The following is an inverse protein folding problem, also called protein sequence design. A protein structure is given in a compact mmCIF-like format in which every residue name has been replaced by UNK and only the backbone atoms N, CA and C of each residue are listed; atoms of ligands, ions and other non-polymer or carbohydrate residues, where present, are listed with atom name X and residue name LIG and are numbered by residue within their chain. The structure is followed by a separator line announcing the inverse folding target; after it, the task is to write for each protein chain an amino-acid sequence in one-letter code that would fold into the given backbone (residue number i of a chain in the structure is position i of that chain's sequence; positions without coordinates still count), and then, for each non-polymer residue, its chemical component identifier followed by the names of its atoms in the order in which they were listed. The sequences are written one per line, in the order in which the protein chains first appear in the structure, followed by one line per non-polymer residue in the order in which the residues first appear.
data_IF_551439947679
#
_entry.id   IF_551439947679
#
_cell.length_a   1.000
_cell.length_b   1.000
_cell.length_c   1.000
_cell.angle_alpha   90.00
_cell.angle_beta   90.00
_cell.angle_gamma   90.00
#
_symmetry.space_group_name_H-M   'P 1'
#
loop_
_entity.id
_entity.type
_entity.pdbx_description
1 polymer ?
#
# COMPACT_ATOMS: atom_id res chain seq x y z
N UNK A 1 18.30 4.71 12.84
CA UNK A 1 17.54 3.58 13.31
C UNK A 1 17.60 4.06 15.25
N UNK A 2 16.19 4.18 15.46
CA UNK A 2 16.12 4.91 17.45
C UNK A 2 15.72 3.15 17.46
N UNK A 3 16.63 2.22 18.11
CA UNK A 3 16.40 1.34 18.67
C UNK A 3 15.26 1.49 19.76
N UNK A 4 15.38 2.27 20.74
CA UNK A 4 14.55 2.85 21.79
C UNK A 4 13.01 3.08 21.43
N UNK A 5 12.69 3.89 20.87
CA UNK A 5 11.04 3.87 20.11
C UNK A 5 10.93 2.75 19.34
N UNK A 6 11.67 1.83 18.79
CA UNK A 6 11.50 0.99 18.57
C UNK A 6 11.44 0.04 19.18
N UNK A 7 11.34 -0.36 20.26
CA UNK A 7 11.40 -1.01 21.32
C UNK A 7 9.70 -0.87 22.33
N UNK A 8 9.81 0.21 22.42
CA UNK A 8 8.37 1.07 22.39
C UNK A 8 7.16 0.96 22.06
N UNK A 9 7.91 1.12 20.53
CA UNK A 9 6.32 0.35 19.51
C UNK A 9 6.10 -0.76 19.34
N UNK A 10 7.46 -2.24 19.53
CA UNK A 10 6.90 -3.31 20.13
C UNK A 10 5.94 -3.81 21.29
N UNK A 11 6.26 -2.85 22.57
CA UNK A 11 5.83 -3.24 23.48
C UNK A 11 4.12 -2.98 23.68
N UNK A 12 4.10 -1.80 22.59
CA UNK A 12 2.61 -1.37 22.49
C UNK A 12 1.95 -1.97 21.57
N UNK A 13 1.99 -3.13 20.20
CA UNK A 13 2.00 -3.73 19.54
C UNK A 13 1.52 -4.92 20.06
N UNK A 14 2.60 -5.28 21.22
CA UNK A 14 2.36 -6.42 22.09
C UNK A 14 0.99 -6.53 22.89
N UNK A 15 0.62 -5.03 23.71
CA UNK A 15 -0.21 -4.82 23.93
C UNK A 15 -1.94 -5.07 23.61
N UNK A 16 -1.65 -4.03 22.79
CA UNK A 16 -2.95 -3.87 21.28
C UNK A 16 -3.27 -5.28 21.17
N UNK A 17 -2.73 -6.37 20.56
CA UNK A 17 -2.52 -7.87 20.45
C UNK A 17 -3.19 -8.59 21.61
N UNK A 18 -3.27 -8.23 22.82
CA UNK A 18 -3.56 -9.02 23.96
C UNK A 18 -4.46 -8.07 23.85
N UNK A 19 -5.53 -7.22 23.69
CA UNK A 19 -6.38 -6.89 23.46
C UNK A 19 -6.75 -5.75 24.51
N UNK A 20 -5.92 -4.86 24.82
CA UNK A 20 -5.71 -3.20 25.31
C UNK A 20 -5.82 -2.51 24.35
N UNK A 21 -7.05 -1.82 24.08
CA UNK A 21 -7.48 -0.99 23.46
C UNK A 21 -6.96 0.56 23.51
N UNK A 22 -6.22 0.59 24.92
CA UNK A 22 -5.45 1.92 25.52
C UNK A 22 -4.13 1.93 24.50
N UNK A 23 -3.73 1.33 24.44
CA UNK A 23 -2.63 1.21 23.24
C UNK A 23 -2.68 1.22 22.20
N UNK A 24 -3.51 1.90 21.44
CA UNK A 24 -3.99 2.42 20.17
C UNK A 24 -3.53 4.01 20.34
N UNK A 25 -3.85 4.85 21.65
CA UNK A 25 -3.65 6.28 21.82
C UNK A 25 -2.21 6.29 22.38
N UNK A 26 -1.77 5.71 23.12
CA UNK A 26 -0.49 5.73 23.38
C UNK A 26 0.32 5.32 22.44
N UNK A 27 0.12 5.06 21.20
CA UNK A 27 0.72 4.32 20.33
C UNK A 27 0.80 5.80 19.02
N UNK A 28 -0.02 6.46 19.08
CA UNK A 28 0.19 8.11 18.40
C UNK A 28 0.85 8.75 19.51
N UNK A 29 0.83 8.72 20.63
CA UNK A 29 1.62 9.28 21.49
C UNK A 29 2.94 9.27 20.93
N UNK A 30 3.79 8.18 20.44
CA UNK A 30 5.11 7.50 20.34
C UNK A 30 5.77 9.13 19.54
N UNK A 31 4.59 9.66 18.73
CA UNK A 31 5.27 10.90 17.77
C UNK A 31 6.59 9.92 16.72
N UNK A 32 6.57 8.58 15.84
CA UNK A 32 7.34 8.26 15.25
C UNK A 32 7.25 9.11 13.87
N UNK A 33 8.62 9.64 12.92
CA UNK A 33 8.83 10.23 12.92
C UNK A 33 10.29 9.65 11.80
N UNK A 34 10.40 10.16 10.44
CA UNK A 34 11.51 10.06 9.83
C UNK A 34 12.77 9.73 10.22
N UNK A 35 13.17 10.63 11.44
CA UNK A 35 14.60 11.03 12.08
C UNK A 35 14.69 9.88 13.05
N UNK A 36 14.15 9.13 13.39
CA UNK A 36 13.67 7.53 14.11
C UNK A 36 13.98 6.41 13.35
N UNK A 37 14.03 7.06 12.16
CA UNK A 37 14.72 5.66 11.35
C UNK A 37 13.49 4.93 9.91
N UNK A 38 14.09 5.15 9.00
CA UNK A 38 13.08 4.79 7.76
C UNK A 38 11.97 3.61 7.71
N UNK A 39 13.06 2.16 8.27
CA UNK A 39 12.22 1.22 8.91
C UNK A 39 11.21 1.38 9.46
N UNK A 40 11.20 1.97 11.12
CA UNK A 40 10.38 1.85 11.92
C UNK A 40 8.86 2.77 11.46
N UNK A 41 9.70 4.06 10.45
CA UNK A 41 8.27 4.97 10.42
C UNK A 41 7.77 4.25 9.28
N UNK A 42 8.23 3.34 8.11
CA UNK A 42 7.47 2.28 7.70
C UNK A 42 6.50 1.91 8.17
N UNK A 43 6.98 1.13 8.87
CA UNK A 43 5.67 0.22 10.01
C UNK A 43 4.83 0.85 10.85
N UNK A 44 5.15 2.14 11.38
CA UNK A 44 4.02 2.86 12.08
C UNK A 44 3.03 3.58 11.04
N UNK A 45 3.84 3.67 9.62
CA UNK A 45 2.27 3.90 8.62
C UNK A 45 1.75 3.06 8.24
N UNK A 46 2.12 1.91 8.34
CA UNK A 46 1.05 0.90 7.67
C UNK A 46 0.38 0.45 8.84
N UNK A 47 0.80 0.36 10.35
CA UNK A 47 -0.41 0.52 11.60
C UNK A 47 -1.08 1.77 11.66
N UNK A 48 -0.83 2.60 11.21
CA UNK A 48 -2.04 4.11 11.36
C UNK A 48 -2.78 3.54 10.15
N UNK A 49 -2.39 3.24 8.66
CA UNK A 49 -3.18 3.17 8.27
C UNK A 49 -4.43 1.93 8.37
N UNK A 50 -3.70 0.47 8.84
CA UNK A 50 -4.36 -0.69 9.44
C UNK A 50 -5.46 0.21 10.50
N UNK A 51 -5.19 0.90 10.98
CA UNK A 51 -6.34 1.30 12.71
C UNK A 51 -6.17 2.74 12.70
N UNK A 52 -6.89 3.28 11.45
CA UNK A 52 -7.50 4.66 11.30
C UNK A 52 -8.86 4.71 11.06
N UNK A 53 -9.60 3.59 11.06
CA UNK A 53 -10.89 3.50 11.04
C UNK A 53 -11.69 2.08 11.89
N UNK A 54 -12.87 2.16 11.79
CA UNK A 54 -13.58 1.37 12.36
C UNK A 54 -14.39 0.20 12.07
N UNK A 55 -14.48 -1.10 11.86
CA UNK A 55 -13.50 -2.10 12.83
C UNK A 55 -12.05 -1.68 11.93
N UNK A 56 -10.74 -1.61 12.58
CA UNK A 56 -9.86 -1.56 11.94
C UNK A 56 -9.51 -2.83 11.25
N UNK A 57 -8.30 -3.11 10.41
CA UNK A 57 -7.69 -4.21 9.94
C UNK A 57 -6.48 -5.22 11.04
N UNK A 58 -7.66 -5.95 12.16
CA UNK A 58 -6.75 -6.85 13.01
C UNK A 58 -5.68 -7.82 12.20
N UNK A 59 -5.88 -8.04 10.99
CA UNK A 59 -5.13 -9.37 10.55
C UNK A 59 -3.73 -8.27 10.15
N UNK A 60 -3.14 -6.93 10.02
CA UNK A 60 -2.35 -6.51 9.80
C UNK A 60 -1.93 -6.61 11.08
N UNK A 61 -2.08 -6.73 12.62
CA UNK A 61 -0.94 -6.27 13.73
C UNK A 61 -0.46 -7.78 14.04
N UNK A 62 -0.04 -8.83 13.30
CA UNK A 62 0.58 -9.98 13.36
C UNK A 62 2.37 -9.75 12.66
N UNK A 63 1.61 -9.42 11.64
CA UNK A 63 2.56 -8.65 10.50
C UNK A 63 3.66 -7.91 11.13
N UNK A 64 3.31 -7.01 11.17
CA UNK A 64 3.05 -5.50 11.85
C UNK A 64 4.70 -5.77 13.26
N UNK A 65 3.48 -6.88 14.14
CA UNK A 65 4.63 -6.82 14.95
C UNK A 65 6.08 -7.94 14.89
N UNK A 66 5.76 -8.64 14.43
CA UNK A 66 6.69 -9.28 13.45
C UNK A 66 7.88 -8.94 12.90
N UNK A 67 7.47 -8.02 12.14
CA UNK A 67 8.31 -7.12 11.18
C UNK A 67 9.32 -6.03 12.18
N UNK A 68 8.31 -5.24 13.25
CA UNK A 68 8.80 -4.70 14.02
C UNK A 68 10.07 -5.77 15.46
N UNK A 69 9.85 -6.66 15.64
CA UNK A 69 10.78 -7.34 16.27
C UNK A 69 11.65 -7.67 15.35
N UNK A 70 11.98 -7.76 14.56
CA UNK A 70 13.12 -8.23 13.35
C UNK A 70 13.66 -7.36 13.41
N UNK A 71 13.57 -5.98 12.98
CA UNK A 71 13.35 -4.57 12.87
C UNK A 71 14.95 -3.90 14.15
N UNK A 72 14.58 -4.60 15.66
CA UNK A 72 15.26 -4.58 16.60
C UNK A 72 16.78 -5.53 16.31
N UNK A 73 16.43 -6.46 15.93
CA UNK A 73 17.99 -7.34 15.52
C UNK A 73 18.31 -6.62 14.25
N UNK A 74 18.14 -5.92 13.26
CA UNK A 74 18.67 -5.48 12.47
C UNK A 74 20.06 -5.05 12.76
N UNK A 75 21.78 -4.48 12.30
CA UNK A 75 22.54 -3.80 12.56
C UNK A 75 22.44 -2.70 12.03
N UNK A 76 21.17 -1.84 10.92
CA UNK A 76 21.02 -0.75 10.05
C UNK A 76 20.18 -0.62 9.66
N UNK A 77 19.39 0.74 9.33
CA UNK A 77 18.29 1.26 9.09
C UNK A 77 18.03 0.71 7.52
N UNK A 78 17.70 -0.85 7.06
CA UNK A 78 17.82 -1.58 5.88
C UNK A 78 16.45 -1.84 5.83
N UNK A 79 15.62 -0.47 4.58
CA UNK A 79 14.89 -0.56 4.08
C UNK A 79 14.40 -2.02 3.35
N UNK A 80 15.82 -2.06 2.24
CA UNK A 80 15.77 -3.39 1.35
C UNK A 80 15.61 -4.88 2.02
N UNK A 81 15.95 -4.75 3.09
CA UNK A 81 16.03 -6.04 3.66
C UNK A 81 14.51 -5.95 4.64
N UNK A 82 14.02 -4.97 5.55
CA UNK A 82 12.73 -5.09 5.69
C UNK A 82 11.67 -5.15 4.38
N UNK A 83 11.73 -4.81 3.37
CA UNK A 83 11.10 -5.17 2.59
C UNK A 83 10.96 -6.65 1.59
N UNK A 84 12.19 -7.28 1.60
CA UNK A 84 12.16 -8.57 1.01
C UNK A 84 11.55 -9.59 2.74
N UNK A 85 11.12 -9.46 3.49
CA UNK A 85 10.67 -10.08 4.68
C UNK A 85 9.09 -10.56 3.99
N UNK A 86 8.71 -12.00 4.44
CA UNK A 86 7.77 -12.09 3.83
C UNK A 86 6.30 -11.43 4.51
N UNK A 87 6.54 -11.23 5.73
CA UNK A 87 5.39 -10.20 6.85
C UNK A 87 4.95 -9.14 5.61
N UNK A 88 5.78 -8.25 4.93
CA UNK A 88 5.96 -7.31 4.23
C UNK A 88 4.84 -7.57 3.28
N UNK A 89 5.54 -8.57 2.36
CA UNK A 89 4.58 -9.18 1.15
C UNK A 89 3.01 -9.31 1.87
N UNK A 90 2.47 -10.15 3.22
CA UNK A 90 1.41 -10.16 3.43
C UNK A 90 0.83 -9.18 3.99
N UNK A 91 1.50 -7.98 4.32
CA UNK A 91 0.81 -6.70 4.29
C UNK A 91 0.11 -5.75 3.32
N UNK A 92 1.19 -6.08 2.09
CA UNK A 92 0.75 -5.29 1.13
C UNK A 92 -0.52 -6.22 0.37
N UNK A 93 -0.66 -7.73 0.82
CA UNK A 93 -1.95 -7.90 0.21
C UNK A 93 -2.88 -7.56 0.79
N UNK A 94 -2.86 -7.31 2.36
CA UNK A 94 -4.05 -6.61 2.81
C UNK A 94 -4.87 -5.12 2.45
N UNK A 95 -3.67 -3.74 2.31
CA UNK A 95 -3.62 -2.76 1.68
C UNK A 95 -3.88 -2.79 0.21
N UNK A 96 -3.13 -3.98 -0.95
CA UNK A 96 -3.18 -3.76 -2.15
C UNK A 96 -2.07 -2.78 -2.39
N UNK A 97 -1.73 -3.06 -3.43
CA UNK A 97 -0.51 -2.30 -4.24
C UNK A 97 -0.32 -0.81 -4.36
N UNK A 98 -1.20 0.04 -3.78
CA UNK A 98 -1.74 1.57 -3.92
C UNK A 98 -0.88 1.75 -2.73
N UNK A 99 -0.96 3.04 -2.24
CA UNK A 99 -0.43 3.74 -1.44
C UNK A 99 -1.46 4.95 -0.90
N UNK A 100 -2.75 5.27 -1.50
CA UNK A 100 -3.84 6.00 -1.08
C UNK A 100 -5.03 5.79 -1.72
N UNK A 101 -6.70 6.08 -1.29
CA UNK A 101 -7.87 6.09 -2.04
C UNK A 101 -8.07 6.89 -1.82
N UNK A 102 -8.00 8.19 -2.79
CA UNK A 102 -9.44 9.42 -2.60
C UNK A 102 -11.02 8.53 -3.08
N UNK A 103 -11.75 9.52 -2.67
CA UNK A 103 -12.88 9.66 -2.52
C UNK A 103 -12.93 10.72 -3.78
N UNK A 104 -13.34 10.83 -5.10
CA UNK A 104 -13.43 11.87 -5.94
C UNK A 104 -15.05 12.58 -6.06
N UNK A 105 -15.60 13.55 -6.46
CA UNK A 105 -16.83 14.01 -6.27
C UNK A 105 -16.72 14.87 -8.27
N UNK A 106 -17.31 14.09 -8.73
CA UNK A 106 -17.23 14.33 -10.30
C UNK A 106 -18.20 15.30 -10.35
N UNK A 107 -17.52 16.48 -10.61
CA UNK A 107 -18.19 17.58 -11.03
C UNK A 107 -19.20 18.29 -11.90
N UNK A 108 -19.59 17.12 -12.89
CA UNK A 108 -20.63 17.66 -13.69
C UNK A 108 -21.82 16.64 -13.19
N UNK A 109 -21.84 15.28 -12.94
CA UNK A 109 -22.81 14.49 -12.45
C UNK A 109 -22.78 14.35 -10.76
N UNK A 110 -21.98 14.93 -10.00
CA UNK A 110 -21.99 15.30 -8.25
C UNK A 110 -21.75 13.63 -7.92
N UNK A 111 -21.50 12.75 -8.68
CA UNK A 111 -21.25 11.36 -8.73
C UNK A 111 -19.45 10.95 -7.58
N UNK A 112 -20.01 10.33 -6.41
CA UNK A 112 -18.61 10.29 -5.79
C UNK A 112 -17.94 8.64 -6.29
N UNK A 113 -16.59 8.74 -6.39
CA UNK A 113 -15.90 7.47 -7.08
C UNK A 113 -14.50 7.34 -6.22
N UNK A 114 -14.49 5.86 -5.79
CA UNK A 114 -12.83 5.54 -5.65
C UNK A 114 -12.03 6.02 -6.88
N UNK A 115 -10.97 6.56 -6.67
CA UNK A 115 -9.85 7.09 -7.48
C UNK A 115 -8.56 6.26 -6.66
N UNK A 116 -7.14 5.64 -6.92
CA UNK A 116 -6.60 5.31 -6.43
C UNK A 116 -4.57 5.71 -6.66
N UNK A 117 -4.13 6.30 -5.86
CA UNK A 117 -2.59 6.45 -6.45
C UNK A 117 -1.85 5.39 -5.83
N UNK A 118 -1.03 5.00 -6.60
CA UNK A 118 -0.14 4.14 -7.00
C UNK A 118 1.30 4.64 -6.54
N UNK A 119 1.97 3.91 -6.19
CA UNK A 119 3.75 4.55 -6.18
C UNK A 119 4.12 4.74 -7.54
N UNK A 120 4.91 5.89 -7.52
CA UNK A 120 5.48 6.22 -9.28
C UNK A 120 6.39 5.58 -9.92
N UNK A 121 6.73 4.60 -9.24
CA UNK A 121 7.19 3.30 -9.50
C UNK A 121 6.68 2.02 -10.12
N UNK A 122 5.13 2.25 -9.93
CA UNK A 122 4.41 1.41 -10.51
C UNK A 122 3.61 1.62 -11.80
N UNK A 123 3.82 0.85 -12.84
CA UNK A 123 3.40 1.30 -14.03
C UNK A 123 2.24 0.75 -14.12
N UNK A 124 1.49 0.93 -13.20
CA UNK A 124 0.19 0.11 -13.59
C UNK A 124 -0.91 1.46 -13.04
N UNK A 125 -2.18 1.62 -13.44
CA UNK A 125 -3.19 1.90 -13.13
C UNK A 125 -4.18 1.01 -12.52
N UNK A 126 -4.68 1.55 -11.29
CA UNK A 126 -6.03 0.82 -10.76
C UNK A 126 -7.18 0.96 -11.26
N UNK A 127 -7.63 0.60 -11.70
CA UNK A 127 -9.06 0.50 -12.40
C UNK A 127 -9.91 0.28 -11.64
N UNK A 128 -11.12 0.83 -11.28
CA UNK A 128 -11.95 0.27 -9.78
C UNK A 128 -13.28 0.15 -11.00
N UNK A 129 -13.53 -1.25 -10.52
CA UNK A 129 -15.16 -1.91 -11.16
C UNK A 129 -16.39 -1.04 -10.71
N UNK A 130 -16.57 -0.21 -11.47
CA UNK A 130 -18.23 0.44 -11.66
C UNK A 130 -18.93 -0.73 -10.91
N UNK A 131 -19.22 -1.61 -10.52
CA UNK A 131 -20.50 -2.49 -10.65
C UNK A 131 -19.74 -3.07 -9.10
N UNK A 132 -18.60 -3.48 -8.89
CA UNK A 132 -18.04 -4.33 -7.41
C UNK A 132 -17.02 -3.59 -6.81
N UNK A 133 -16.96 -2.73 -7.62
CA UNK A 133 -15.68 -2.02 -6.47
C UNK A 133 -14.13 -2.44 -6.18
N UNK A 134 -13.91 -4.06 -6.79
CA UNK A 134 -12.92 -4.15 -7.30
C UNK A 134 -11.82 -3.73 -8.36
N UNK A 135 -10.72 -3.95 -8.17
CA UNK A 135 -9.30 -3.19 -8.70
C UNK A 135 -8.82 -3.85 -9.43
N UNK A 136 -8.60 -3.26 -10.80
CA UNK A 136 -7.93 -3.32 -11.77
C UNK A 136 -7.06 -3.36 -12.29
N UNK A 137 -5.62 -3.64 -11.72
CA UNK A 137 -4.29 -3.22 -12.27
C UNK A 137 -4.09 -3.38 -13.35
N UNK A 138 -3.78 -1.91 -14.22
CA UNK A 138 -3.23 -2.48 -16.26
C UNK A 138 -2.45 -1.40 -16.30
N UNK A 139 -1.36 -1.83 -17.35
CA UNK A 139 -0.46 -1.28 -17.45
C UNK A 139 -0.74 -0.34 -18.11
N UNK A 140 -0.65 1.38 -18.54
CA UNK A 140 -0.80 2.18 -19.49
C UNK A 140 -0.67 1.75 -20.83
N UNK A 141 -0.11 0.71 -21.32
CA UNK A 141 0.55 0.56 -22.45
C UNK A 141 -1.10 -0.81 -23.07
N UNK A 142 -1.68 -1.22 -21.72
CA UNK A 142 -2.49 -2.11 -22.33
C UNK A 142 -4.08 -1.84 -22.90
N UNK A 143 -4.36 -1.73 -23.67
CA UNK A 143 -5.82 -1.13 -24.72
C UNK A 143 -6.76 -2.18 -24.58
N UNK A 144 -6.46 -3.00 -24.06
CA UNK A 144 -8.18 -3.89 -24.29
C UNK A 144 -8.71 -4.04 -23.16
N UNK A 145 -10.11 -3.92 -23.63
CA UNK A 145 -10.98 -3.21 -23.10
C UNK A 145 -12.03 -4.71 -22.47
N UNK A 146 -11.08 -5.52 -21.17
CA UNK A 146 -11.25 -6.67 -20.98
C UNK A 146 -12.45 -5.95 -19.81
N UNK A 147 -13.40 -7.19 -19.60
CA UNK A 147 -14.94 -7.13 -18.35
C UNK A 147 -13.98 -7.66 -17.37
N UNK A 148 -14.59 -7.09 -16.76
CA UNK A 148 -14.38 -7.20 -14.71
C UNK A 148 -14.93 -8.80 -14.36
N UNK A 149 -13.67 -9.85 -14.36
CA UNK A 149 -13.63 -10.99 -13.96
C UNK A 149 -14.66 -11.58 -12.96
N UNK A 150 -15.19 -10.36 -11.82
CA UNK A 150 -15.54 -10.47 -11.04
C UNK A 150 -16.89 -10.59 -11.18
N UNK A 151 -17.72 -9.70 -12.02
CA UNK A 151 -19.26 -9.33 -12.49
C UNK A 151 -19.73 -9.01 -13.74
N UNK A 152 -18.34 -9.99 -14.68
CA UNK A 152 -18.69 -9.24 -16.38
C UNK A 152 -18.53 -8.07 -17.21
N UNK A 153 -18.91 -6.74 -16.24
CA UNK A 153 -19.21 -5.76 -16.03
C UNK A 153 -17.96 -4.83 -17.02
N UNK A 154 -17.90 -4.25 -18.44
CA UNK A 154 -16.64 -3.52 -19.14
C UNK A 154 -16.17 -2.77 -17.89
N UNK A 155 -14.87 -2.76 -17.87
CA UNK A 155 -13.74 -1.80 -17.02
C UNK A 155 -13.53 -0.44 -17.77
N UNK A 156 -13.28 0.49 -17.46
CA UNK A 156 -13.21 1.39 -18.23
C UNK A 156 -11.44 1.51 -18.56
N UNK A 157 -11.12 2.01 -20.11
CA UNK A 157 -10.23 1.99 -20.10
C UNK A 157 -9.11 2.22 -19.75
N UNK A 158 -7.78 2.54 -19.51
CA UNK A 158 -6.49 2.91 -18.28
C UNK A 158 -6.72 4.93 -19.28
N UNK A 159 -6.93 4.79 -19.76
CA UNK A 159 -6.95 6.11 -20.75
C UNK A 159 -8.23 7.24 -20.02
N UNK A 160 -9.14 6.56 -19.82
CA UNK A 160 -10.69 7.37 -19.56
C UNK A 160 -10.36 7.63 -17.72
N UNK A 161 -9.20 8.22 -17.43
CA UNK A 161 -9.37 8.64 -16.24
C UNK A 161 -10.47 9.76 -15.84
N UNK A 162 -11.53 9.54 -15.26
CA UNK A 162 -12.90 10.28 -14.97
C UNK A 162 -13.57 9.64 -14.10
N UNK A 163 -14.34 10.16 -14.00
CA UNK A 163 -16.13 9.77 -13.20
C UNK A 163 -16.76 8.29 -14.02
N UNK A 164 -17.00 6.86 -13.52
CA UNK A 164 -17.32 5.88 -13.93
C UNK A 164 -19.02 6.40 -14.85
N UNK A 165 -19.60 7.39 -14.68
CA UNK A 165 -20.99 7.55 -15.51
C UNK A 165 -20.80 8.49 -16.28
N UNK A 166 -19.85 9.64 -16.28
CA UNK A 166 -20.10 10.40 -17.28
C UNK A 166 -18.82 10.71 -17.97
N UNK A 167 -17.94 10.16 -17.18
CA UNK A 167 -16.46 9.88 -18.38
C UNK A 167 -15.92 11.66 -18.14
N UNK A 168 -16.38 12.66 -17.08
CA UNK A 168 -15.88 13.45 -16.85
C UNK A 168 -14.35 13.64 -16.21
N UNK A 169 -13.01 14.06 -16.65
CA UNK A 169 -12.20 14.46 -15.67
C UNK A 169 -12.11 14.98 -14.62
N UNK A 170 -12.97 16.34 -14.89
CA UNK A 170 -13.39 16.96 -13.65
C UNK A 170 -13.66 16.74 -12.60
N UNK A 171 -13.20 16.76 -11.48
CA UNK A 171 -13.37 15.82 -10.12
C UNK A 171 -12.65 16.97 -9.08
N UNK A 172 -13.05 16.66 -7.87
CA UNK A 172 -12.04 17.01 -6.54
C UNK A 172 -12.35 16.05 -5.34
N UNK A 173 -11.31 15.91 -4.65
CA UNK A 173 -10.96 14.80 -3.66
C UNK A 173 -11.72 15.70 -2.76
N UNK A 174 -13.10 14.53 -2.11
CA UNK A 174 -13.70 14.97 -0.95
C UNK A 174 -13.45 14.36 0.27
N UNK A 175 -12.81 13.17 0.01
CA UNK A 175 -12.18 12.59 1.40
C UNK A 175 -10.70 11.42 0.65
N UNK A 176 -9.63 11.01 1.69
CA UNK A 176 -9.01 10.29 1.94
C UNK A 176 -9.60 9.18 2.71
N UNK A 177 -9.53 7.71 2.37
CA UNK A 177 -9.46 6.55 3.04
C UNK A 177 -8.46 5.86 2.93
N UNK A 178 -8.08 5.18 4.07
CA UNK A 178 -6.82 4.03 3.95
C UNK A 178 -7.12 2.89 3.11
N UNK A 179 -6.28 2.50 2.37
CA UNK A 179 -6.04 1.43 1.57
C UNK A 179 -6.65 0.20 1.82
N UNK A 180 -6.04 0.28 3.61
CA UNK A 180 -6.57 -1.22 4.30
C UNK A 180 -8.25 -1.02 4.65
N UNK A 181 -9.09 0.09 4.65
CA UNK A 181 -10.59 0.00 4.68
C UNK A 181 -10.92 -0.68 3.77
N UNK A 182 -10.49 0.21 2.00
CA UNK A 182 -11.08 -0.18 0.69
C UNK A 182 -10.73 -1.72 0.71
N UNK A 183 -10.03 -2.41 1.31
CA UNK A 183 -9.27 -3.40 0.60
C UNK A 183 -10.22 -4.69 1.48
N UNK A 184 -10.69 -3.93 2.65
CA UNK A 184 -11.58 -4.47 3.46
C UNK A 184 -13.07 -5.63 2.81
N UNK A 185 -13.52 -5.10 1.89
CA UNK A 185 -14.46 -4.70 1.50
C UNK A 185 -14.23 -5.62 -0.18
N UNK A 186 -13.15 -4.75 -0.69
CA UNK A 186 -12.99 -5.13 -2.07
C UNK A 186 -11.58 -5.95 -2.54
N UNK A 187 -11.83 -6.50 -3.27
CA UNK A 187 -10.42 -7.30 -4.01
C UNK A 187 -9.60 -6.64 -5.16
N UNK A 188 -8.47 -6.62 -5.30
CA UNK A 188 -7.83 -6.20 -5.87
C UNK A 188 -7.45 -7.10 -6.72
N UNK A 189 -7.63 -7.43 -8.78
CA UNK A 189 -6.55 -8.08 -9.42
C UNK A 189 -5.95 -7.57 -10.35
N UNK A 190 -5.25 -8.55 -10.95
CA UNK A 190 -4.23 -7.76 -12.11
C UNK A 190 -5.35 -8.08 -13.11
N UNK A 191 -4.86 -7.01 -14.29
CA UNK A 191 -5.89 -7.35 -15.91
C UNK A 191 -5.09 -8.69 -16.34
N UNK A 192 -5.70 -9.30 -17.14
CA UNK A 192 -5.62 -10.50 -17.83
C UNK A 192 -4.19 -9.82 -19.12
N UNK A 193 -2.99 -10.52 -18.64
CA UNK A 193 -1.64 -9.65 -19.30
C UNK A 193 -0.56 -10.50 -19.18
N UNK A 194 0.24 -10.82 -20.06
CA UNK A 194 1.36 -11.70 -20.12
C UNK A 194 2.61 -10.91 -19.22
N UNK A 195 2.68 -10.58 -18.17
CA UNK A 195 4.15 -10.72 -17.39
C UNK A 195 3.63 -10.30 -15.96
N UNK A 196 4.18 -10.92 -14.99
CA UNK A 196 5.27 -10.47 -13.81
C UNK A 196 4.68 -9.58 -12.79
N UNK A 197 4.34 -10.24 -11.44
CA UNK A 197 4.35 -9.60 -10.05
C UNK A 197 6.31 -9.50 -9.82
N UNK A 198 6.79 -9.57 -10.72
CA UNK A 198 8.19 -10.08 -9.56
C UNK A 198 9.42 -8.88 -9.83
N UNK A 199 9.23 -7.26 -10.08
CA UNK A 199 10.23 -6.83 -10.45
C UNK A 199 9.77 -5.24 -9.21
N UNK A 200 8.66 -5.44 -8.96
CA UNK A 200 8.48 -3.58 -8.06
C UNK A 200 9.27 -4.46 -6.98
N UNK A 201 9.20 -5.36 -6.06
CA UNK A 201 9.97 -5.21 -4.95
C UNK A 201 11.49 -5.80 -4.72
N UNK A 202 11.90 -6.50 -6.32
CA UNK A 202 13.30 -5.96 -6.54
C UNK A 202 14.41 -5.24 -7.33
N UNK A 203 13.61 -4.26 -7.19
CA UNK A 203 14.55 -3.09 -7.80
C UNK A 203 14.79 -2.13 -6.67
N UNK A 204 14.93 -2.35 -5.70
CA UNK A 204 15.69 -2.15 -4.40
C UNK A 204 16.88 -2.63 -4.11
N UNK A 205 17.88 -2.44 -5.12
CA UNK A 205 18.99 -2.34 -4.50
C UNK A 205 20.08 -0.99 -5.35
N UNK A 206 20.37 -0.32 -4.71
CA UNK A 206 21.34 0.12 -5.53
C UNK A 206 22.44 -0.17 -5.66
N UNK A 207 22.58 -0.36 -7.18
CA UNK A 207 23.97 -1.27 -7.92
C UNK A 207 24.66 -0.12 -7.38
N UNK A 208 26.08 -1.22 -6.34
CA UNK A 208 27.48 -0.68 -6.20
C UNK A 208 27.77 -0.93 -6.89
N UNK A 209 27.91 1.00 -7.61
CA UNK A 209 29.35 1.06 -8.55
C UNK A 209 30.40 0.23 -7.91
N UNK A 210 30.95 -0.44 -8.12
CA UNK A 210 32.27 -0.97 -7.78
C UNK A 210 32.28 -2.38 -8.26
N UNK A 211 32.41 -2.73 -9.40
CA UNK A 211 33.26 -3.64 -10.03
C UNK A 211 33.84 -3.41 -11.66
N UNK A 212 34.45 -2.61 -11.71
CA UNK A 212 35.33 -2.24 -12.81
C UNK A 212 36.61 -3.00 -12.08
N UNK A 213 36.61 -4.59 -12.54
CA UNK A 213 37.51 -5.62 -12.36
C UNK A 213 38.82 -4.85 -13.18
N UNK A 214 40.33 -4.53 -12.01
CA UNK A 214 41.11 -5.23 -12.69
C UNK A 214 41.34 -5.87 -13.75
N UNK A 215 41.91 -5.49 -14.92
CA UNK A 215 42.15 -5.78 -16.14
C UNK A 215 43.05 -5.04 -17.27
N UNK A 216 44.62 -4.71 -16.23
CA UNK A 216 45.33 -4.11 -17.63
C UNK A 216 46.45 -4.70 -16.81
N UNK A 217 47.05 -6.13 -16.74
CA UNK A 217 48.34 -6.79 -16.75
C UNK A 217 48.20 -6.79 -18.00
#
# INVERSE_FOLDING_TARGET
MNKEKTSQFVALLERQSSGDQSARDDMHGLGISLDDGYCLFNLHQQWAGAFSFSPGRAEALPFILSLSQKLIQYEKDDTLCLFNEPEWKSLLALRGPVETVMIEQCSNCAREYPCMGTSGFYDANGIVCPQCGDVYFKSYYENDENPCPSCGKALPSAEHWGCPQCQSEESSTVAEISPYEYFSNHKFKRGPGPNNFLHVIVAYAPKRENDVMSKKG
#
